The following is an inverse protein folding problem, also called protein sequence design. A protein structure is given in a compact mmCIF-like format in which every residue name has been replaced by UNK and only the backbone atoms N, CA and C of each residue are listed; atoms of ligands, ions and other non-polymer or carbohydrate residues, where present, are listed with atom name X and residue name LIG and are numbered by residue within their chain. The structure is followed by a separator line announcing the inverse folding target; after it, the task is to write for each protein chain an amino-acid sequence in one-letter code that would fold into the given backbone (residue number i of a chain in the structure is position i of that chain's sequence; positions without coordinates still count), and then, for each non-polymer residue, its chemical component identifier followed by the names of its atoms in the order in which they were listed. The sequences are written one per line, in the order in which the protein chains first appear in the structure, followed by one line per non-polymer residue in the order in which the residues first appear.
data_IF_553496119377
#
_entry.id   IF_553496119377
#
_cell.length_a   1.000
_cell.length_b   1.000
_cell.length_c   1.000
_cell.angle_alpha   90.00
_cell.angle_beta   90.00
_cell.angle_gamma   90.00
#
_symmetry.space_group_name_H-M   'P 1'
#
loop_
_entity.id
_entity.type
_entity.pdbx_description
1 polymer ?
#
# COMPACT_ATOMS: atom_id res chain seq x y z
N UNK A 1 -11.72 -13.60 1.45
CA UNK A 1 -10.93 -13.25 2.34
C UNK A 1 -11.39 -11.60 2.90
N UNK A 2 -12.13 -11.69 4.13
CA UNK A 2 -12.45 -10.12 4.46
C UNK A 2 -12.00 -9.84 5.94
N UNK A 3 -11.93 -8.73 6.14
CA UNK A 3 -11.28 -8.00 7.98
C UNK A 3 -12.66 -7.25 8.01
N UNK A 4 -12.90 -7.73 9.44
CA UNK A 4 -14.33 -7.51 9.99
C UNK A 4 -15.49 -7.01 8.93
N UNK A 5 -15.64 -7.85 7.99
CA UNK A 5 -17.17 -7.48 7.02
C UNK A 5 -16.38 -6.89 5.36
N UNK A 6 -15.14 -6.25 5.66
CA UNK A 6 -14.22 -5.36 4.68
C UNK A 6 -13.39 -6.36 3.75
N UNK A 7 -13.51 -5.58 2.50
CA UNK A 7 -12.43 -6.57 1.72
C UNK A 7 -10.86 -6.43 2.05
N UNK A 8 -10.45 -7.62 2.07
CA UNK A 8 -8.88 -7.38 2.18
C UNK A 8 -8.38 -7.03 1.61
N UNK A 9 -7.09 -5.60 1.85
CA UNK A 9 -6.07 -4.87 0.91
C UNK A 9 -5.58 -5.82 0.04
N UNK A 10 -5.14 -5.38 -0.79
CA UNK A 10 -4.79 -6.34 -1.84
C UNK A 10 -3.09 -5.27 -2.62
N UNK A 11 -2.02 -5.75 -3.02
CA UNK A 11 -0.57 -4.95 -3.61
C UNK A 11 -1.50 -3.94 -4.79
N UNK A 12 -2.41 -4.87 -5.61
CA UNK A 12 -2.65 -4.29 -6.75
C UNK A 12 -4.37 -3.16 -6.70
N UNK A 13 -4.24 -2.68 -5.55
CA UNK A 13 -5.50 -1.99 -4.78
C UNK A 13 -4.71 -0.55 -5.36
N UNK A 14 -5.63 0.57 -5.64
CA UNK A 14 -6.01 1.99 -5.62
C UNK A 14 -5.74 3.03 -4.40
N UNK A 15 -4.71 3.31 -3.95
CA UNK A 15 -4.60 4.12 -2.81
C UNK A 15 -4.48 6.17 -3.10
N UNK A 16 -5.32 6.73 -2.35
CA UNK A 16 -5.44 7.73 -1.94
C UNK A 16 -4.00 8.37 -1.16
N UNK A 17 -3.03 9.12 -1.84
CA UNK A 17 -1.72 9.10 -0.66
C UNK A 17 -1.94 10.82 -0.27
N UNK A 18 -2.77 11.51 1.11
CA UNK A 18 -2.70 11.86 1.29
C UNK A 18 -1.67 12.60 2.28
N UNK A 19 -1.40 13.65 2.44
CA UNK A 19 -0.08 14.36 3.18
C UNK A 19 1.33 14.21 2.65
N UNK A 20 1.64 13.65 1.38
CA UNK A 20 2.80 13.81 1.05
C UNK A 20 3.53 15.04 0.80
N UNK A 21 4.94 15.68 1.88
CA UNK A 21 5.31 16.81 1.75
C UNK A 21 5.43 17.17 0.41
N UNK A 22 5.01 17.98 -0.46
CA UNK A 22 5.57 18.80 -1.88
C UNK A 22 7.17 19.03 -1.28
N UNK A 23 7.85 18.22 -2.14
CA UNK A 23 9.36 18.91 -1.89
C UNK A 23 9.10 20.30 -2.84
N UNK A 24 9.99 21.73 -2.15
CA UNK A 24 10.30 23.09 -2.51
C UNK A 24 10.96 23.06 -4.16
N UNK A 25 11.48 22.35 -4.44
CA UNK A 25 12.30 22.47 -5.71
C UNK A 25 11.66 21.29 -6.94
N UNK A 26 10.80 20.44 -6.70
CA UNK A 26 10.18 19.90 -7.69
C UNK A 26 8.70 19.06 -7.20
N UNK A 27 7.86 20.36 -6.95
CA UNK A 27 6.68 19.46 -6.29
C UNK A 27 5.93 18.60 -6.85
N UNK A 28 6.52 17.36 -6.78
CA UNK A 28 5.68 16.04 -7.29
C UNK A 28 5.05 15.69 -6.08
N UNK A 29 3.48 14.94 -6.24
CA UNK A 29 2.94 14.34 -5.44
C UNK A 29 3.40 12.82 -5.73
N UNK A 30 2.86 11.97 -4.45
CA UNK A 30 2.89 10.75 -4.63
C UNK A 30 1.38 10.30 -5.52
N UNK A 31 1.67 9.68 -6.57
CA UNK A 31 0.40 9.23 -7.37
C UNK A 31 0.13 7.96 -7.46
N UNK A 32 1.23 6.97 -7.07
CA UNK A 32 1.32 5.83 -6.98
C UNK A 32 2.05 5.01 -5.89
N UNK A 33 1.69 4.38 -5.44
CA UNK A 33 2.33 2.97 -4.35
C UNK A 33 2.58 1.83 -4.80
N UNK A 34 4.07 1.84 -5.42
CA UNK A 34 4.41 0.41 -5.91
C UNK A 34 5.06 -0.51 -4.56
N UNK A 35 4.51 -1.40 -4.39
CA UNK A 35 4.72 -2.56 -3.37
C UNK A 35 5.75 -3.33 -3.26
N UNK A 36 6.64 -3.17 -2.75
CA UNK A 36 8.06 -4.25 -2.95
C UNK A 36 7.72 -5.52 -2.46
N UNK A 37 7.34 -5.12 -0.85
CA UNK A 37 7.57 -6.43 0.37
C UNK A 37 5.70 -6.87 0.38
N UNK A 38 5.33 -7.50 -0.34
CA UNK A 38 3.68 -7.67 0.03
C UNK A 38 3.80 -8.83 0.97
N UNK A 39 2.66 -9.31 1.23
CA UNK A 39 2.63 -10.48 2.27
C UNK A 39 2.73 -11.73 1.74
N UNK A 40 3.73 -12.54 2.33
CA UNK A 40 4.37 -13.66 1.87
C UNK A 40 3.51 -14.98 2.14
N UNK A 41 1.74 -14.81 2.75
CA UNK A 41 1.49 -15.58 2.88
C UNK A 41 0.00 -14.77 2.95
N UNK A 42 -1.46 -15.82 3.25
CA UNK A 42 -2.50 -14.77 3.01
C UNK A 42 -2.89 -14.17 1.45
N UNK A 43 -2.50 -15.08 0.67
CA UNK A 43 -2.41 -14.15 -0.72
C UNK A 43 -4.27 -14.69 -0.96
N UNK A 44 -5.14 -13.62 -1.72
CA UNK A 44 -6.15 -13.85 -2.38
C UNK A 44 -5.68 -14.38 -3.90
N UNK A 45 -7.15 -15.04 -4.19
CA UNK A 45 -6.37 -15.66 -5.66
C UNK A 45 -6.37 -14.76 -6.83
N UNK A 46 -5.96 -13.42 -6.61
CA UNK A 46 -6.37 -12.44 -7.52
C UNK A 46 -4.77 -11.31 -7.15
N UNK A 47 -4.42 -11.62 -6.12
CA UNK A 47 -3.28 -10.71 -5.80
C UNK A 47 -2.87 -11.21 -4.40
N UNK A 48 -1.17 -10.66 -3.98
CA UNK A 48 -0.69 -11.00 -2.70
C UNK A 48 -1.59 -10.03 -1.67
N UNK A 49 -2.25 -10.23 -0.71
CA UNK A 49 -2.35 -9.22 0.29
C UNK A 49 -1.25 -8.40 0.86
N UNK A 50 -1.95 -7.16 1.49
CA UNK A 50 -0.83 -6.37 2.42
C UNK A 50 -1.09 -6.67 4.28
N UNK A 51 0.15 -6.36 4.78
CA UNK A 51 -0.06 -6.56 6.05
C UNK A 51 0.78 -5.73 6.57
N UNK A 52 0.84 -4.90 8.05
CA UNK A 52 1.40 -4.23 8.87
C UNK A 52 3.36 -4.23 7.85
N UNK A 53 3.74 -5.29 7.73
CA UNK A 53 5.16 -5.44 7.59
C UNK A 53 5.67 -5.09 5.87
N UNK A 54 4.18 -5.08 5.19
CA UNK A 54 4.53 -4.29 4.16
C UNK A 54 5.06 -3.23 3.76
N UNK A 55 5.92 -3.20 2.88
CA UNK A 55 6.70 -1.90 2.22
C UNK A 55 6.86 -1.57 0.77
N UNK A 56 6.24 -0.19 0.53
CA UNK A 56 5.82 0.07 -0.52
C UNK A 56 7.05 1.33 -1.19
N UNK A 57 7.01 1.68 -2.22
CA UNK A 57 7.84 2.62 -2.52
C UNK A 57 6.36 4.02 -2.81
N UNK A 58 6.76 5.29 -2.90
CA UNK A 58 5.68 5.97 -3.27
C UNK A 58 6.49 6.78 -4.93
N UNK A 59 5.91 6.30 -5.38
CA UNK A 59 6.08 6.93 -7.27
C UNK A 59 5.63 8.26 -7.62
N UNK A 60 6.61 9.30 -7.82
CA UNK A 60 5.60 10.76 -8.38
C UNK A 60 4.87 10.33 -9.98
N UNK A 61 4.49 11.42 -10.28
CA UNK A 61 3.33 11.56 -11.91
C UNK A 61 5.16 11.50 -12.93
N UNK A 62 6.19 11.72 -12.59
CA UNK A 62 7.70 11.57 -13.71
C UNK A 62 8.01 10.55 -13.20
N UNK A 63 7.63 9.07 -12.82
CA UNK A 63 8.21 7.55 -12.20
C UNK A 63 9.14 8.14 -11.07
N UNK A 64 9.44 8.88 -11.05
CA UNK A 64 10.62 9.51 -9.80
C UNK A 64 10.34 8.63 -8.55
N UNK A 65 11.04 8.02 -7.70
CA UNK A 65 10.77 7.15 -6.51
C UNK A 65 10.77 8.41 -4.96
N UNK A 66 10.09 8.71 -4.58
CA UNK A 66 9.97 9.84 -3.59
C UNK A 66 10.54 8.69 -2.35
N UNK A 67 10.39 8.01 -2.23
CA UNK A 67 10.86 7.30 -1.01
C UNK A 67 9.81 6.07 -0.45
N UNK A 68 10.10 5.19 0.76
CA UNK A 68 9.10 4.38 1.19
C UNK A 68 7.74 4.53 1.74
N UNK A 69 6.67 3.90 1.49
CA UNK A 69 5.31 3.95 2.13
C UNK A 69 5.37 2.46 3.23
N UNK A 70 4.69 3.07 4.52
CA UNK A 70 4.56 2.27 5.39
C UNK A 70 3.20 1.86 5.79
N UNK A 71 2.54 0.71 6.37
CA UNK A 71 1.38 0.98 6.78
C UNK A 71 1.65 0.80 8.59
N UNK A 72 0.92 1.92 9.14
CA UNK A 72 1.40 2.23 10.25
C UNK A 72 0.36 1.45 11.19
N UNK A 73 -0.71 0.84 10.91
CA UNK A 73 -2.15 -0.20 11.30
C UNK A 73 -3.02 -0.64 10.40
N UNK A 74 -2.97 -2.32 10.45
CA UNK A 74 -3.59 -2.89 10.39
C UNK A 74 -4.78 -3.30 10.94
N UNK A 75 -5.73 -4.02 10.87
CA UNK A 75 -6.34 -4.95 11.67
C UNK A 75 -6.42 -6.27 11.74
N UNK A 76 -6.40 -6.16 12.84
CA UNK A 76 -6.27 -7.88 13.07
C UNK A 76 -6.94 -8.79 12.97
N UNK A 77 -8.20 -8.46 12.83
CA UNK A 77 -9.42 -9.62 13.09
C UNK A 77 -9.79 -9.96 11.59
N UNK A 78 -9.59 -11.54 10.87
CA UNK A 78 -9.67 -12.33 9.99
C UNK A 78 -10.55 -12.84 9.76
N UNK A 79 -11.49 -12.74 9.08
CA UNK A 79 -12.98 -13.41 8.77
C UNK A 79 -12.92 -14.54 7.38
N UNK A 80 -12.83 -15.80 7.56
CA UNK A 80 -13.06 -16.58 6.22
C UNK A 80 -11.82 -17.42 6.13
N UNK A 81 -11.17 -18.31 7.40
CA UNK A 81 -10.53 -19.37 6.30
C UNK A 81 -11.63 -20.63 6.29
#
# INVERSE_FOLDING_TARGET
MRLNGAPVVLATDTFVVAGCPFVPVSPQPCVLVQWQLPAARGSSTAAPTLTQDSVGFCVAANGAVQGSVLIHAADTSVEGL
#
